data_IF_762007452134
#
_entry.id   IF_762007452134
#
_cell.length_a   1.000
_cell.length_b   1.000
_cell.length_c   1.000
_cell.angle_alpha   90.00
_cell.angle_beta   90.00
_cell.angle_gamma   90.00
#
_symmetry.space_group_name_H-M   'P 1'
#
loop_
_entity.id
_entity.type
_entity.pdbx_description
1 polymer ?
#
# COMPACT_ATOMS: atom_id res chain seq x y z
N UNK A 1 31.19 -28.46 -1.62
CA UNK A 1 30.30 -28.17 -2.45
C UNK A 1 29.18 -27.75 -2.06
N UNK A 2 29.37 -26.04 -2.21
CA UNK A 2 27.75 -25.39 -1.92
C UNK A 2 27.23 -25.53 -2.55
N UNK A 3 25.63 -26.12 -2.62
CA UNK A 3 24.03 -26.11 -3.24
C UNK A 3 24.23 -24.46 -3.71
N UNK A 4 23.85 -25.03 -4.83
CA UNK A 4 23.28 -23.67 -6.08
C UNK A 4 22.01 -23.84 -5.39
N UNK A 5 21.64 -22.60 -4.90
CA UNK A 5 20.07 -22.14 -4.37
C UNK A 5 19.83 -21.81 -5.77
N UNK A 6 18.27 -22.48 -5.61
CA UNK A 6 17.60 -22.25 -7.07
C UNK A 6 17.25 -20.61 -7.02
N UNK A 7 17.66 -19.89 -8.22
CA UNK A 7 17.44 -18.42 -8.47
C UNK A 7 15.95 -18.73 -9.00
N UNK A 8 14.96 -18.86 -7.80
CA UNK A 8 13.56 -18.56 -8.31
C UNK A 8 12.93 -17.18 -7.74
N UNK A 9 13.59 -16.52 -6.60
CA UNK A 9 13.44 -15.46 -6.13
C UNK A 9 14.17 -14.33 -6.18
N UNK A 10 14.57 -14.33 -6.75
CA UNK A 10 15.86 -12.39 -7.33
C UNK A 10 14.34 -12.26 -8.46
N UNK A 11 13.63 -11.36 -8.17
CA UNK A 11 13.43 -10.10 -9.38
C UNK A 11 14.87 -9.38 -9.55
N UNK A 12 15.38 -9.31 -10.93
CA UNK A 12 16.17 -8.43 -11.09
C UNK A 12 15.49 -7.17 -10.97
N UNK A 13 14.42 -7.01 -10.17
CA UNK A 13 13.53 -5.26 -10.18
C UNK A 13 14.29 -4.70 -8.86
N UNK A 14 14.79 -5.45 -8.05
CA UNK A 14 15.60 -5.29 -6.60
C UNK A 14 16.62 -4.04 -6.90
N UNK A 15 17.84 -4.41 -7.86
CA UNK A 15 18.53 -3.68 -8.51
C UNK A 15 18.38 -2.29 -8.79
N UNK A 16 17.51 -1.92 -9.57
CA UNK A 16 16.86 -0.97 -10.26
C UNK A 16 16.06 0.44 -8.76
N UNK A 17 15.35 -0.88 -7.95
CA UNK A 17 14.66 -0.19 -6.93
C UNK A 17 15.59 0.93 -5.98
N UNK A 18 16.85 0.28 -6.36
CA UNK A 18 17.89 1.49 -4.79
C UNK A 18 18.11 2.44 -5.38
N UNK A 19 18.37 2.56 -6.84
CA UNK A 19 18.36 3.65 -7.51
C UNK A 19 17.57 4.60 -7.61
N UNK A 20 16.37 4.23 -7.84
CA UNK A 20 15.31 5.19 -7.90
C UNK A 20 14.64 5.48 -6.07
N UNK A 21 14.67 5.02 -5.41
CA UNK A 21 14.91 5.92 -4.12
C UNK A 21 13.17 5.52 -3.52
N UNK A 22 12.39 4.63 -4.33
CA UNK A 22 11.38 4.11 -3.84
C UNK A 22 11.50 2.22 -3.60
N UNK A 23 11.66 2.65 -2.29
CA UNK A 23 11.65 1.18 -1.48
C UNK A 23 10.33 0.47 -1.16
N UNK A 24 10.09 -0.76 -2.22
CA UNK A 24 9.05 -1.38 -2.18
C UNK A 24 8.34 -1.74 -0.47
N UNK A 25 9.39 -1.88 0.57
CA UNK A 25 9.02 -1.59 2.37
C UNK A 25 8.64 -0.47 2.51
N UNK A 26 8.34 0.39 1.64
CA UNK A 26 8.10 2.00 1.97
C UNK A 26 6.66 2.15 1.75
N UNK A 27 6.56 1.78 -0.08
CA UNK A 27 5.18 1.60 -0.12
C UNK A 27 4.02 0.93 -0.05
N UNK A 28 4.51 -0.71 0.90
CA UNK A 28 3.54 -1.24 1.78
C UNK A 28 3.57 -0.32 2.95
N UNK A 29 4.39 -0.06 3.53
CA UNK A 29 3.93 0.96 5.28
C UNK A 29 2.65 2.00 4.30
N UNK A 30 2.77 2.83 3.05
CA UNK A 30 1.75 3.40 3.17
C UNK A 30 0.35 3.05 2.88
N UNK A 31 0.60 1.97 2.13
CA UNK A 31 -0.60 0.79 2.21
C UNK A 31 -1.40 0.45 3.12
N UNK A 32 -0.61 0.24 4.22
CA UNK A 32 -1.00 -0.31 5.95
C UNK A 32 -1.52 0.98 5.94
N UNK A 33 -0.87 1.92 6.52
CA UNK A 33 -1.68 3.58 6.64
C UNK A 33 -2.61 3.44 6.32
N UNK A 34 -3.17 3.61 5.65
CA UNK A 34 -4.24 3.50 4.76
C UNK A 34 -5.31 2.88 5.23
N UNK A 35 -4.51 1.44 5.17
CA UNK A 35 -5.71 0.67 5.53
C UNK A 35 -6.11 1.32 7.30
N UNK A 36 -4.93 1.49 8.07
CA UNK A 36 -5.51 1.93 9.40
C UNK A 36 -6.29 2.82 9.50
N UNK A 37 -6.28 4.21 8.97
CA UNK A 37 -7.17 5.26 8.41
C UNK A 37 -8.30 4.58 7.91
N UNK A 38 -8.65 4.04 7.22
CA UNK A 38 -10.03 3.14 6.98
C UNK A 38 -10.91 2.30 8.09
N UNK A 39 -9.69 1.63 8.55
CA UNK A 39 -10.25 0.88 10.06
C UNK A 39 -11.10 1.99 11.20
N UNK A 40 -9.92 3.11 11.12
CA UNK A 40 -10.15 4.09 12.32
C UNK A 40 -11.74 4.74 11.97
N UNK A 41 -12.02 5.14 10.60
CA UNK A 41 -13.40 5.54 10.22
C UNK A 41 -14.26 4.59 10.94
N UNK A 42 -14.14 3.39 10.28
CA UNK A 42 -15.34 2.42 10.34
C UNK A 42 -15.57 2.62 12.03
N UNK A 43 -14.70 2.85 13.05
CA UNK A 43 -14.67 1.78 14.26
C UNK A 43 -15.43 3.65 15.12
N UNK A 44 -14.92 4.45 14.10
CA UNK A 44 -15.13 6.11 15.13
C UNK A 44 -13.92 6.90 15.90
N UNK A 45 -12.87 6.11 15.52
CA UNK A 45 -11.58 6.34 15.89
C UNK A 45 -10.99 7.41 15.62
N UNK A 46 -10.31 8.51 16.41
CA UNK A 46 -9.22 9.82 15.41
C UNK A 46 -8.67 9.06 14.00
N UNK A 47 -8.19 9.62 12.92
CA UNK A 47 -7.94 9.44 12.13
C UNK A 47 -6.49 9.33 12.59
N UNK A 48 -6.02 8.45 12.70
CA UNK A 48 -4.43 7.82 12.65
C UNK A 48 -3.01 8.64 12.32
N UNK A 49 -3.53 9.06 10.79
CA UNK A 49 -3.11 9.59 9.35
C UNK A 49 -2.73 11.49 9.70
N UNK A 50 -1.87 12.13 10.45
CA UNK A 50 -1.35 13.25 10.38
C UNK A 50 -1.59 14.21 8.89
N UNK A 51 -0.93 13.04 8.08
CA UNK A 51 -0.50 13.69 6.87
C UNK A 51 -1.34 13.96 5.47
N UNK A 52 -1.57 15.33 4.84
CA UNK A 52 -2.34 15.70 3.97
C UNK A 52 -2.29 14.48 2.84
N UNK A 53 -3.48 14.07 2.42
CA UNK A 53 -3.98 12.71 1.69
C UNK A 53 -3.22 12.74 0.44
N UNK A 54 -3.43 14.03 -0.16
CA UNK A 54 -2.91 14.53 -1.49
C UNK A 54 -0.80 13.54 -1.84
N UNK A 55 -0.68 14.04 -0.77
CA UNK A 55 1.10 14.04 -0.66
C UNK A 55 0.99 12.35 -0.95
N UNK A 56 0.53 11.73 -0.09
CA UNK A 56 0.58 10.28 -0.23
C UNK A 56 -0.03 9.45 -1.43
N UNK A 57 -1.11 10.21 -2.51
CA UNK A 57 -1.30 9.48 -3.47
C UNK A 57 -0.37 9.71 -4.41
N UNK A 58 0.37 10.85 -4.10
CA UNK A 58 1.24 11.17 -5.28
C UNK A 58 3.03 10.61 -5.25
N UNK A 59 3.09 9.76 -3.73
CA UNK A 59 3.71 8.77 -3.97
C UNK A 59 3.56 7.55 -4.08
N UNK A 60 2.66 7.23 -3.60
CA UNK A 60 1.62 6.08 -4.83
C UNK A 60 1.67 5.73 -5.68
N UNK A 61 1.45 6.87 -6.13
CA UNK A 61 1.49 7.08 -8.06
C UNK A 61 3.17 7.05 -8.26
N UNK A 62 3.54 7.52 -7.86
CA UNK A 62 5.37 7.22 -8.31
C UNK A 62 5.48 5.47 -8.30
N UNK A 63 5.23 5.13 -7.19
CA UNK A 63 5.78 3.81 -6.75
C UNK A 63 4.93 2.86 -7.54
N UNK A 64 3.60 3.31 -7.95
CA UNK A 64 2.50 1.96 -8.76
C UNK A 64 3.27 2.43 -10.21
N UNK A 65 3.68 3.62 -10.76
CA UNK A 65 3.44 3.59 -11.78
C UNK A 65 5.11 2.82 -12.38
N UNK A 66 6.02 3.28 -11.27
CA UNK A 66 7.81 1.97 -11.23
C UNK A 66 7.40 0.72 -11.31
N UNK A 67 5.90 0.31 -10.65
CA UNK A 67 5.66 -1.26 -10.93
C UNK A 67 5.07 -1.86 -11.79
N UNK A 68 4.55 -0.75 -12.41
CA UNK A 68 3.57 -1.29 -13.55
C UNK A 68 2.07 -1.31 -12.93
N UNK A 69 1.89 -1.11 -11.81
CA UNK A 69 0.01 -1.68 -11.42
C UNK A 69 -0.55 -0.21 -11.60
N UNK A 70 0.35 1.23 -11.95
CA UNK A 70 -0.98 2.68 -11.91
C UNK A 70 -0.21 2.83 -13.41
N UNK A 71 -0.79 3.36 -14.55
CA UNK A 71 -0.69 4.36 -15.41
C UNK A 71 -0.55 6.00 -15.35
N UNK A 72 -1.28 6.03 -13.83
CA UNK A 72 -1.51 7.75 -13.95
C UNK A 72 -2.22 7.85 -12.27
N UNK A 73 -2.42 9.20 -12.16
CA UNK A 73 -2.60 9.74 -10.78
C UNK A 73 -4.13 9.28 -10.75
N UNK A 74 -5.26 9.49 -11.68
CA UNK A 74 -6.59 9.69 -11.48
C UNK A 74 -6.99 7.64 -11.07
N UNK A 75 -6.05 6.67 -11.43
CA UNK A 75 -5.86 5.17 -11.53
C UNK A 75 -5.34 4.61 -10.47
N UNK A 76 -4.41 5.70 -9.69
CA UNK A 76 -4.05 5.76 -8.42
C UNK A 76 -4.67 5.78 -7.02
N UNK A 77 -5.76 6.73 -7.65
CA UNK A 77 -6.54 7.43 -6.58
C UNK A 77 -7.36 6.01 -6.45
N UNK A 78 -7.98 5.78 -7.83
CA UNK A 78 -8.84 4.68 -7.56
C UNK A 78 -8.76 3.90 -6.40
N UNK A 79 -7.37 2.80 -7.07
CA UNK A 79 -6.76 2.04 -6.13
C UNK A 79 -6.96 1.79 -4.96
N UNK A 80 -6.29 3.45 -4.67
CA UNK A 80 -6.39 3.88 -3.08
C UNK A 80 -7.86 3.54 -2.59
N UNK A 81 -8.92 4.10 -2.89
CA UNK A 81 -10.34 3.67 -2.39
C UNK A 81 -10.82 2.91 -2.74
N UNK A 82 -10.25 2.02 -3.94
CA UNK A 82 -10.32 0.58 -3.64
C UNK A 82 -9.77 -0.36 -2.31
N UNK A 83 -8.57 0.35 -1.86
CA UNK A 83 -7.60 -0.29 -0.80
C UNK A 83 -9.00 0.02 0.35
N UNK A 84 -9.10 1.42 0.75
CA UNK A 84 -9.27 2.32 1.53
C UNK A 84 -10.86 1.41 1.92
N UNK A 85 -11.74 0.84 0.86
CA UNK A 85 -13.05 0.41 0.99
C UNK A 85 -12.93 -0.95 1.74
N UNK A 86 -12.03 -2.06 0.84
CA UNK A 86 -11.81 -3.06 1.03
C UNK A 86 -11.51 -3.11 2.80
N UNK A 87 -10.30 -2.10 3.32
CA UNK A 87 -10.08 -2.40 4.76
C UNK A 87 -11.44 -1.94 5.25
N UNK A 88 -12.05 -0.87 5.74
CA UNK A 88 -13.50 -0.71 5.74
C UNK A 88 -14.35 -1.85 5.84
N UNK A 89 -14.46 -2.82 4.45
CA UNK A 89 -15.43 -3.60 4.84
C UNK A 89 -14.94 -5.14 5.67
N UNK A 90 -13.63 -5.14 6.13
CA UNK A 90 -13.34 -6.29 6.86
C UNK A 90 -13.29 -5.97 8.09
N UNK A 91 -12.86 -4.27 8.44
CA UNK A 91 -13.28 -4.11 9.80
C UNK A 91 -15.12 -3.93 10.36
N UNK A 92 -15.58 -3.93 9.52
CA UNK A 92 -17.08 -3.69 10.00
C UNK A 92 -17.56 -5.68 9.98
N UNK A 93 -17.15 -6.43 8.75
CA UNK A 93 -17.11 -7.66 9.29
C UNK A 93 -16.47 -8.39 10.67
N UNK A 94 -15.54 -7.79 11.20
CA UNK A 94 -14.67 -7.93 12.41
C UNK A 94 -15.55 -7.21 13.66
N UNK A 95 -16.11 -5.74 13.66
CA UNK A 95 -17.18 -5.56 13.83
C UNK A 95 -18.28 -5.81 14.58
N UNK A 96 -18.81 -6.30 13.38
CA UNK A 96 -20.62 -7.23 13.37
C UNK A 96 -20.14 -8.69 13.97
N UNK A 97 -18.89 -9.31 14.16
CA UNK A 97 -18.89 -10.62 14.33
C UNK A 97 -18.59 -10.31 16.13
N UNK A 98 -18.73 -9.11 16.77
CA UNK A 98 -18.24 -9.15 18.25
C UNK A 98 -19.95 -8.35 19.01
N UNK A 99 -20.06 -8.93 18.03
CA UNK A 99 -21.79 -8.74 19.11
C UNK A 99 -22.72 -10.19 18.83
#
# INVERSE_FOLDING_TARGET
MRAREPTLFRPPVLDRLGATGIDTIATHRWELRLAEKAFAEVLGLPNPLHDDGRSLVEMLNRAYKLFGVSSGIQQTWQLVRDFESAAAEQARGIAGRSR
#
